data_IF_073040058491
#
_entry.id   IF_073040058491
#
_cell.length_a   1.000
_cell.length_b   1.000
_cell.length_c   1.000
_cell.angle_alpha   90.00
_cell.angle_beta   90.00
_cell.angle_gamma   90.00
#
_symmetry.space_group_name_H-M   'P 1'
#
loop_
_entity.id
_entity.type
_entity.pdbx_description
1 polymer ?
#
# COMPACT_ATOMS: atom_id res chain seq x y z
N UNK A 1 -21.52 -35.09 9.71
CA UNK A 1 -21.87 -34.64 8.52
C UNK A 1 -20.64 -34.07 7.58
N UNK A 2 -19.61 -34.58 6.89
CA UNK A 2 -18.48 -33.89 6.32
C UNK A 2 -19.19 -33.05 5.07
N UNK A 3 -18.53 -32.18 4.79
CA UNK A 3 -18.62 -31.64 3.02
C UNK A 3 -16.99 -31.54 3.31
N UNK A 4 -17.40 -32.37 1.59
CA UNK A 4 -15.97 -32.67 1.20
C UNK A 4 -15.55 -31.01 0.24
N UNK A 5 -14.13 -30.94 0.14
CA UNK A 5 -13.95 -30.49 -1.13
C UNK A 5 -14.16 -29.05 -2.00
N UNK A 6 -13.70 -28.19 -1.70
CA UNK A 6 -13.98 -26.77 -2.54
C UNK A 6 -12.68 -26.34 -2.18
N UNK A 7 -12.02 -26.06 -3.93
CA UNK A 7 -10.57 -26.08 -4.42
C UNK A 7 -10.68 -24.83 -4.22
N UNK A 8 -9.04 -24.60 -4.31
CA UNK A 8 -7.76 -24.08 -4.66
C UNK A 8 -8.71 -22.53 -5.75
N UNK A 9 -8.28 -21.49 -5.89
CA UNK A 9 -8.53 -20.69 -6.58
C UNK A 9 -10.13 -19.93 -6.46
N UNK A 10 -10.34 -19.01 -6.06
CA UNK A 10 -11.02 -17.80 -5.81
C UNK A 10 -10.00 -16.67 -5.06
N UNK A 11 -8.83 -16.60 -5.11
CA UNK A 11 -7.79 -15.77 -4.74
C UNK A 11 -7.57 -14.37 -5.51
N UNK A 12 -8.99 -13.74 -5.75
CA UNK A 12 -9.37 -12.51 -5.85
C UNK A 12 -8.90 -11.33 -5.26
N UNK A 13 -7.83 -10.65 -5.01
CA UNK A 13 -7.50 -9.55 -4.59
C UNK A 13 -6.86 -9.17 -2.99
N UNK A 14 -5.55 -9.83 -3.09
CA UNK A 14 -4.57 -9.51 -2.23
C UNK A 14 -2.78 -8.95 -2.68
N UNK A 15 -2.75 -8.04 -3.75
CA UNK A 15 -1.35 -7.62 -4.10
C UNK A 15 -0.37 -7.42 -2.94
N UNK A 16 0.01 -8.48 -2.70
CA UNK A 16 1.32 -8.68 -1.55
C UNK A 16 2.61 -8.80 -2.81
N UNK A 17 2.94 -7.78 -2.95
CA UNK A 17 4.64 -7.82 -3.35
C UNK A 17 5.70 -8.78 -2.63
N UNK A 18 6.26 -9.63 -3.24
CA UNK A 18 7.71 -9.78 -2.07
C UNK A 18 7.16 -11.35 -1.90
N UNK A 19 7.60 -12.01 -2.22
CA UNK A 19 7.77 -13.51 -1.66
C UNK A 19 8.24 -14.11 -0.37
N UNK A 20 9.02 -13.05 -0.40
CA UNK A 20 9.97 -13.07 1.70
C UNK A 20 8.77 -13.03 2.52
N UNK A 21 7.59 -12.11 2.63
CA UNK A 21 6.78 -12.19 3.32
C UNK A 21 5.57 -12.96 3.38
N UNK A 22 5.55 -13.72 2.66
CA UNK A 22 4.54 -14.98 2.48
C UNK A 22 5.29 -16.47 3.48
N UNK A 23 6.36 -16.19 3.84
CA UNK A 23 6.61 -17.28 4.71
C UNK A 23 6.28 -16.67 6.05
N UNK A 24 6.73 -15.23 6.21
CA UNK A 24 6.72 -14.56 7.89
C UNK A 24 5.08 -14.62 8.41
N UNK A 25 4.14 -14.62 7.61
CA UNK A 25 2.31 -14.86 7.30
C UNK A 25 2.00 -15.86 7.48
N UNK A 26 2.69 -17.21 6.97
CA UNK A 26 2.31 -18.40 7.50
C UNK A 26 2.53 -19.10 8.51
N UNK A 27 2.70 -18.53 9.60
CA UNK A 27 3.06 -18.50 10.84
C UNK A 27 2.39 -17.86 12.13
N UNK A 28 1.64 -16.56 11.58
CA UNK A 28 0.74 -15.93 12.35
C UNK A 28 -0.50 -16.64 12.66
N UNK A 29 -0.65 -17.18 13.69
CA UNK A 29 -1.85 -17.85 14.12
C UNK A 29 -2.74 -17.26 14.74
N UNK A 30 -4.30 -16.79 14.04
CA UNK A 30 -5.64 -15.92 14.21
C UNK A 30 -5.74 -16.34 15.77
N UNK A 31 -5.90 -15.45 16.85
CA UNK A 31 -5.90 -16.01 18.64
C UNK A 31 -7.69 -15.46 18.45
N UNK A 32 -8.72 -16.50 18.57
CA UNK A 32 -10.05 -15.74 18.91
C UNK A 32 -10.12 -15.14 20.51
N UNK A 33 -11.06 -14.14 20.59
CA UNK A 33 -11.14 -13.62 21.60
C UNK A 33 -12.83 -13.99 22.22
N UNK A 34 -12.87 -13.91 23.38
CA UNK A 34 -13.97 -14.08 24.21
C UNK A 34 -15.66 -14.16 23.62
N UNK A 35 -15.37 -12.94 22.81
CA UNK A 35 -16.74 -12.38 21.85
C UNK A 35 -16.82 -13.05 20.70
N UNK A 36 -16.02 -13.75 20.15
CA UNK A 36 -16.00 -14.45 18.90
C UNK A 36 -15.00 -13.98 17.73
N UNK A 37 -14.05 -12.99 18.02
CA UNK A 37 -13.27 -12.13 17.11
C UNK A 37 -11.96 -12.55 17.12
N UNK A 38 -11.60 -12.81 15.82
CA UNK A 38 -9.91 -13.15 15.83
C UNK A 38 -9.63 -12.22 15.36
N UNK A 39 -8.53 -12.35 16.03
CA UNK A 39 -7.01 -11.33 16.24
C UNK A 39 -5.85 -12.12 15.74
N UNK A 40 -4.93 -10.90 15.20
CA UNK A 40 -3.66 -11.02 14.85
C UNK A 40 -2.77 -9.30 15.67
N UNK A 41 -1.47 -10.00 16.05
CA UNK A 41 -0.67 -8.94 16.70
C UNK A 41 -1.31 -8.14 17.78
N UNK A 42 -2.85 -8.00 18.22
CA UNK A 42 -3.68 -7.53 18.96
C UNK A 42 -4.25 -6.70 18.12
N UNK A 43 -4.54 -7.20 17.32
CA UNK A 43 -5.62 -6.12 15.94
C UNK A 43 -6.67 -6.85 15.61
N UNK A 44 -7.79 -6.73 15.98
CA UNK A 44 -9.42 -7.55 15.16
C UNK A 44 -9.23 -7.55 14.10
N UNK A 45 -9.69 -8.79 13.56
CA UNK A 45 -10.00 -8.76 12.22
C UNK A 45 -11.47 -9.38 12.79
N UNK A 46 -12.48 -8.54 11.45
CA UNK A 46 -13.90 -8.88 11.09
C UNK A 46 -13.82 -10.30 10.19
N UNK A 47 -14.51 -11.29 10.16
CA UNK A 47 -14.26 -12.26 9.13
C UNK A 47 -14.71 -11.59 7.83
N UNK A 48 -14.94 -11.56 6.08
CA UNK A 48 -15.28 -10.96 5.16
C UNK A 48 -16.36 -12.07 4.95
N UNK A 49 -17.26 -13.19 6.29
CA UNK A 49 -18.27 -13.52 6.05
C UNK A 49 -19.79 -13.24 5.88
N UNK A 50 -20.30 -12.99 5.07
CA UNK A 50 -21.80 -12.49 5.24
C UNK A 50 -21.82 -11.35 5.39
N UNK A 51 -23.63 -11.08 5.42
CA UNK A 51 -23.76 -9.38 6.12
C UNK A 51 -22.98 -8.79 6.72
N UNK A 52 -22.83 -9.19 7.72
CA UNK A 52 -21.86 -8.73 8.81
C UNK A 52 -21.24 -7.61 8.54
N UNK A 53 -20.63 -7.25 7.67
CA UNK A 53 -19.62 -5.83 7.14
C UNK A 53 -20.67 -5.23 6.39
N UNK A 54 -21.74 -5.49 5.63
CA UNK A 54 -22.91 -4.86 5.07
C UNK A 54 -23.87 -4.22 6.41
N UNK A 55 -23.97 -4.96 7.23
CA UNK A 55 -24.88 -4.87 8.93
C UNK A 55 -23.93 -3.87 9.65
N UNK A 56 -22.78 -3.86 9.82
CA UNK A 56 -21.82 -2.78 10.71
C UNK A 56 -21.88 -1.45 9.49
N UNK A 57 -21.62 -1.64 8.29
CA UNK A 57 -21.26 -0.50 7.71
C UNK A 57 -22.62 0.41 7.56
N UNK A 58 -23.71 -0.03 7.08
CA UNK A 58 -25.71 -0.42 7.46
C UNK A 58 -25.37 1.06 9.24
N UNK A 59 -25.26 0.35 10.01
CA UNK A 59 -25.49 0.55 11.20
C UNK A 59 -24.52 1.94 11.48
N UNK A 60 -23.36 1.62 10.85
CA UNK A 60 -22.84 2.86 11.37
C UNK A 60 -22.78 4.10 10.27
N UNK A 61 -23.74 3.65 9.25
CA UNK A 61 -24.12 4.80 8.53
C UNK A 61 -25.04 5.38 9.20
N UNK A 62 -25.99 4.72 9.58
CA UNK A 62 -27.05 4.69 10.19
C UNK A 62 -26.66 5.67 11.72
N UNK A 63 -25.74 6.06 12.23
CA UNK A 63 -25.21 6.38 13.25
C UNK A 63 -24.40 8.19 12.75
N UNK A 64 -24.98 8.83 12.00
CA UNK A 64 -24.67 9.84 11.03
C UNK A 64 -26.05 11.01 12.38
N UNK A 65 -26.76 10.40 13.57
CA UNK A 65 -27.21 11.07 14.13
C UNK A 65 -26.63 11.28 15.84
N UNK A 66 -25.50 10.59 15.91
CA UNK A 66 -24.60 10.76 16.89
C UNK A 66 -23.39 11.72 17.26
N UNK A 67 -24.33 12.71 17.61
CA UNK A 67 -23.12 14.04 17.48
C UNK A 67 -21.56 14.25 18.23
N UNK A 68 -21.45 12.88 18.93
CA UNK A 68 -20.37 12.73 19.69
C UNK A 68 -19.88 11.85 18.53
N UNK A 69 -19.95 10.66 17.91
CA UNK A 69 -19.09 10.20 16.81
C UNK A 69 -18.87 10.94 15.91
N UNK A 70 -19.47 11.99 15.20
CA UNK A 70 -19.62 13.05 14.48
C UNK A 70 -18.11 13.85 14.40
N UNK A 71 -18.54 14.26 15.76
CA UNK A 71 -17.39 14.92 16.51
C UNK A 71 -15.96 14.17 16.62
N UNK A 72 -15.68 12.95 16.66
CA UNK A 72 -14.18 12.40 16.65
C UNK A 72 -14.09 11.39 15.63
N UNK A 73 -15.13 11.59 14.09
CA UNK A 73 -14.82 11.17 13.38
C UNK A 73 -13.95 12.32 12.22
N UNK A 74 -12.91 12.41 12.64
CA UNK A 74 -11.53 13.62 12.01
C UNK A 74 -11.62 12.72 10.66
N UNK A 75 -12.11 13.73 10.02
CA UNK A 75 -11.94 13.28 8.29
C UNK A 75 -10.27 13.05 7.53
N UNK A 76 -10.13 11.57 7.89
CA UNK A 76 -8.86 11.35 7.59
C UNK A 76 -8.60 11.30 6.20
N UNK A 77 -9.62 11.69 5.24
CA UNK A 77 -9.72 11.74 3.64
C UNK A 77 -9.27 13.40 3.54
N UNK A 78 -8.40 13.77 3.18
CA UNK A 78 -8.37 15.33 2.80
C UNK A 78 -8.70 14.97 0.96
N UNK A 79 -10.04 15.90 0.10
CA UNK A 79 -10.30 15.72 -0.82
C UNK A 79 -9.77 15.86 -1.60
N UNK A 80 -9.28 14.82 -2.83
CA UNK A 80 -7.76 14.30 -3.44
C UNK A 80 -7.96 16.21 -4.16
N UNK A 81 -6.85 16.56 -4.02
CA UNK A 81 -6.92 18.18 -4.95
C UNK A 81 -7.36 17.89 -6.46
N UNK A 82 -7.09 19.10 -7.28
CA UNK A 82 -6.95 19.17 -8.75
C UNK A 82 -5.18 18.77 -8.86
N UNK A 83 -5.08 17.74 -9.52
CA UNK A 83 -3.56 17.70 -10.18
C UNK A 83 -3.94 18.38 -11.09
N UNK A 84 -2.85 19.28 -11.29
CA UNK A 84 -2.01 20.36 -12.35
C UNK A 84 -1.42 19.17 -13.36
N UNK A 85 -2.10 19.03 -14.75
CA UNK A 85 -0.66 18.36 -15.43
C UNK A 85 0.44 19.19 -16.16
N UNK A 86 1.29 19.00 -16.06
CA UNK A 86 2.96 19.67 -16.25
C UNK A 86 2.53 19.80 -17.98
N UNK A 87 3.08 20.90 -18.59
CA UNK A 87 2.89 21.05 -19.83
C UNK A 87 3.71 19.72 -20.93
N UNK A 88 3.13 19.46 -22.16
CA UNK A 88 3.70 18.67 -22.91
C UNK A 88 5.02 19.26 -23.58
N UNK A 89 6.20 18.50 -22.80
CA UNK A 89 7.32 18.87 -23.99
C UNK A 89 7.57 18.70 -25.11
N UNK A 90 8.13 20.01 -26.57
CA UNK A 90 8.13 19.69 -28.11
C UNK A 90 9.28 18.70 -28.02
N UNK A 91 10.48 18.78 -27.76
CA UNK A 91 11.74 18.43 -28.00
C UNK A 91 12.39 17.20 -26.84
N UNK A 92 12.87 16.64 -27.32
CA UNK A 92 13.93 15.12 -26.56
C UNK A 92 14.92 16.52 -25.39
N UNK A 93 14.61 16.39 -24.15
CA UNK A 93 15.57 17.11 -23.63
C UNK A 93 15.15 18.34 -22.68
N UNK A 94 14.10 18.72 -23.32
CA UNK A 94 13.15 19.83 -23.04
C UNK A 94 12.61 19.79 -21.56
N UNK A 95 12.29 19.08 -21.04
CA UNK A 95 11.55 18.40 -19.56
C UNK A 95 12.41 17.93 -19.19
N UNK A 96 13.24 17.61 -18.03
CA UNK A 96 14.18 16.56 -17.25
C UNK A 96 13.51 16.52 -15.59
N UNK A 97 13.53 15.49 -15.48
CA UNK A 97 13.75 15.73 -13.67
C UNK A 97 14.64 14.53 -13.71
N UNK A 98 15.46 15.25 -12.66
CA UNK A 98 16.77 14.40 -11.74
C UNK A 98 16.28 14.22 -10.54
N UNK A 99 16.68 12.92 -9.98
CA UNK A 99 16.95 12.67 -8.45
C UNK A 99 17.55 11.70 -8.07
N UNK A 100 17.81 11.39 -6.86
CA UNK A 100 19.24 10.67 -6.43
C UNK A 100 18.72 9.80 -5.19
N UNK A 101 18.88 8.53 -5.63
CA UNK A 101 18.59 7.23 -4.79
C UNK A 101 19.69 7.24 -3.91
N UNK A 102 19.89 7.41 -2.43
CA UNK A 102 20.87 7.27 -2.01
C UNK A 102 21.11 6.55 -0.33
N UNK A 103 21.80 6.46 0.39
CA UNK A 103 22.24 5.02 1.20
C UNK A 103 21.86 4.01 0.83
N UNK A 104 22.54 3.52 -0.68
CA UNK A 104 22.36 1.98 -0.95
C UNK A 104 23.73 1.36 0.03
N UNK A 105 23.46 -0.07 -0.39
CA UNK A 105 24.68 -0.97 0.31
C UNK A 105 25.68 -0.63 -0.70
N UNK A 106 27.13 -0.05 0.24
CA UNK A 106 28.74 0.29 -0.92
C UNK A 106 28.77 -0.85 -1.70
N UNK A 107 28.62 -0.20 -3.10
CA UNK A 107 29.10 -1.92 -4.09
C UNK A 107 31.09 -1.76 -3.70
N UNK A 108 31.39 -2.83 -4.19
CA UNK A 108 32.98 -3.23 -4.22
C UNK A 108 33.73 -1.99 -4.79
N UNK A 109 32.88 -0.96 -5.43
CA UNK A 109 34.12 0.34 -5.97
C UNK A 109 33.57 1.41 -5.06
N UNK A 110 32.80 1.31 -4.07
CA UNK A 110 32.40 2.71 -3.21
C UNK A 110 31.36 3.15 -3.61
N UNK A 111 30.59 2.84 -4.70
CA UNK A 111 29.35 3.63 -5.06
C UNK A 111 27.99 3.34 -3.93
N UNK A 112 27.58 3.80 -3.95
CA UNK A 112 26.55 4.07 -2.99
C UNK A 112 24.83 4.97 -3.20
N UNK A 113 25.80 5.65 -4.42
CA UNK A 113 24.34 6.50 -4.89
C UNK A 113 24.00 5.91 -6.19
N UNK A 114 22.71 6.33 -6.66
CA UNK A 114 22.47 6.28 -8.14
C UNK A 114 21.63 7.96 -8.29
N UNK A 115 22.27 8.34 -9.43
CA UNK A 115 22.25 9.93 -9.56
C UNK A 115 21.25 9.27 -10.99
N UNK A 116 19.54 9.72 -10.89
CA UNK A 116 18.32 8.97 -11.98
C UNK A 116 18.06 10.52 -12.80
N UNK A 117 18.08 10.39 -13.94
CA UNK A 117 18.32 11.36 -15.46
C UNK A 117 16.66 10.67 -15.76
N UNK A 118 15.47 11.89 -15.94
CA UNK A 118 14.67 10.85 -16.98
C UNK A 118 14.36 12.06 -17.58
N UNK A 119 14.27 11.72 -19.18
CA UNK A 119 13.28 12.78 -20.32
C UNK A 119 12.20 12.49 -20.28
N UNK A 120 10.68 13.46 -20.27
CA UNK A 120 9.89 13.29 -20.13
C UNK A 120 9.01 12.87 -21.20
N UNK A 121 9.64 13.40 -22.28
CA UNK A 121 9.45 13.31 -23.16
C UNK A 121 9.11 11.76 -23.59
N UNK A 122 10.59 11.35 -23.96
CA UNK A 122 10.76 9.52 -24.15
C UNK A 122 10.83 9.00 -23.45
N UNK A 123 10.40 8.87 -21.91
CA UNK A 123 10.19 8.15 -20.54
C UNK A 123 11.47 7.51 -20.72
N UNK A 124 12.99 8.24 -21.16
CA UNK A 124 14.07 7.44 -21.05
C UNK A 124 14.78 7.79 -19.67
N UNK A 125 15.25 6.82 -18.78
CA UNK A 125 15.51 7.17 -17.92
C UNK A 125 17.57 6.64 -17.90
N UNK A 126 18.33 7.61 -17.68
CA UNK A 126 19.83 7.45 -17.31
C UNK A 126 20.06 6.88 -15.75
N UNK A 127 20.87 5.96 -15.63
CA UNK A 127 20.94 5.50 -14.12
C UNK A 127 22.70 5.82 -14.47
N UNK A 128 23.20 6.79 -12.94
CA UNK A 128 24.88 7.20 -13.40
C UNK A 128 24.72 6.92 -11.86
N UNK A 129 26.02 5.90 -11.75
CA UNK A 129 26.92 5.15 -9.94
C UNK A 129 27.76 6.39 -9.55
N UNK A 130 27.31 6.84 -8.66
CA UNK A 130 28.63 8.04 -7.41
C UNK A 130 28.28 7.45 -6.25
N UNK A 131 29.27 8.34 -5.87
CA UNK A 131 29.78 7.87 -4.41
C UNK A 131 29.19 9.46 -3.88
N UNK A 132 28.81 8.76 -2.72
CA UNK A 132 28.72 9.89 -1.33
C UNK A 132 30.31 10.51 -1.00
N UNK A 133 30.35 11.58 -1.54
CA UNK A 133 32.04 12.91 -0.57
C UNK A 133 31.85 13.32 0.20
N UNK A 134 32.37 13.04 1.29
CA UNK A 134 32.48 13.47 2.52
C UNK A 134 32.97 14.72 3.19
#
# INVERSE_FOLDING_TARGET
MKPENLKYEDVGGMLIENSKDLENLKKEKLEPRADGTLCLNNRSWLSCYGELRTLIMHELHKSNKCLTCLKVKAEHQKPSGLLIQPEIPQWKWDNITMDFVTKLLKTQIGNDIIWVVVDRLTKSAHFLPMKETD
#
